data_IF_640326111067
#
_entry.id   IF_640326111067
#
_cell.length_a   1.000
_cell.length_b   1.000
_cell.length_c   1.000
_cell.angle_alpha   90.00
_cell.angle_beta   90.00
_cell.angle_gamma   90.00
#
_symmetry.space_group_name_H-M   'P 1'
#
loop_
_entity.id
_entity.type
_entity.pdbx_description
1 polymer ?
#
# COMPACT_ATOMS: atom_id res chain seq x y z
N UNK A 1 67.81 -1.81 6.48
CA UNK A 1 67.98 -0.37 6.58
C UNK A 1 66.60 -0.25 5.63
N UNK A 2 66.23 1.06 5.66
CA UNK A 2 65.29 1.56 4.41
C UNK A 2 63.66 1.07 3.45
N UNK A 3 62.60 1.33 3.69
CA UNK A 3 62.22 2.28 4.12
C UNK A 3 60.49 2.16 3.67
N UNK A 4 59.76 2.41 4.54
CA UNK A 4 58.03 2.97 4.48
C UNK A 4 58.06 3.25 3.08
N UNK A 5 56.68 2.77 3.25
CA UNK A 5 55.56 3.38 2.07
C UNK A 5 53.85 2.58 3.08
N UNK A 6 52.98 3.09 3.31
CA UNK A 6 51.30 3.06 3.82
C UNK A 6 50.71 3.39 2.63
N UNK A 7 50.06 2.55 2.03
CA UNK A 7 48.74 2.90 1.58
C UNK A 7 47.15 2.12 1.67
N UNK A 8 46.83 2.88 2.81
CA UNK A 8 45.18 2.64 2.93
C UNK A 8 44.33 2.84 1.28
N UNK A 9 44.09 1.47 1.30
CA UNK A 9 42.77 1.96 0.13
C UNK A 9 41.52 1.10 0.44
N UNK A 10 40.71 1.99 1.16
CA UNK A 10 39.41 1.26 1.38
C UNK A 10 38.38 1.59 0.52
N UNK A 11 37.92 0.66 -0.11
CA UNK A 11 36.79 0.39 -1.31
C UNK A 11 35.97 0.38 -0.54
N UNK A 12 35.40 1.48 0.13
CA UNK A 12 34.10 0.84 0.67
C UNK A 12 32.57 1.59 -0.82
N UNK A 13 32.17 0.39 -0.92
CA UNK A 13 31.58 -0.36 -2.32
C UNK A 13 30.30 0.46 -1.30
N UNK A 14 29.78 1.53 -1.17
CA UNK A 14 29.14 2.34 -0.75
C UNK A 14 27.83 1.83 -2.06
N UNK A 15 27.20 0.77 -2.11
CA UNK A 15 26.35 0.45 -2.87
C UNK A 15 24.85 1.47 -2.78
N UNK A 16 25.03 2.60 -3.78
CA UNK A 16 23.75 3.59 -3.81
C UNK A 16 22.35 2.30 -3.49
N UNK A 17 21.61 2.49 -2.28
CA UNK A 17 20.26 1.71 -2.29
C UNK A 17 19.53 2.70 -3.29
N UNK A 18 19.49 2.29 -4.96
CA UNK A 18 17.92 3.30 -5.71
C UNK A 18 17.08 2.70 -5.13
N UNK A 19 16.22 4.12 -4.19
CA UNK A 19 15.30 3.75 -3.68
C UNK A 19 14.12 4.27 -5.26
N UNK A 20 14.30 3.10 -5.66
CA UNK A 20 13.29 2.52 -7.19
C UNK A 20 11.75 2.68 -6.63
N UNK A 21 10.92 3.42 -6.69
CA UNK A 21 9.53 3.12 -6.60
C UNK A 21 9.00 2.70 -7.30
N UNK A 22 8.53 1.85 -6.30
CA UNK A 22 7.88 0.35 -6.55
C UNK A 22 6.66 0.65 -7.90
N UNK A 23 6.45 2.11 -8.11
CA UNK A 23 5.36 2.12 -8.97
C UNK A 23 6.02 3.67 -10.05
N UNK A 24 5.45 2.57 -11.17
CA UNK A 24 5.33 3.35 -12.49
C UNK A 24 4.55 3.98 -12.91
N UNK A 25 4.19 5.28 -13.11
CA UNK A 25 3.30 5.77 -13.90
C UNK A 25 2.74 5.46 -15.14
N UNK A 26 2.06 4.85 -15.88
CA UNK A 26 1.68 4.10 -17.02
C UNK A 26 0.66 5.55 -17.90
N UNK A 27 0.96 4.92 -19.18
CA UNK A 27 -0.01 6.19 -20.19
C UNK A 27 -1.15 5.36 -19.84
N UNK A 28 -1.66 4.28 -19.52
CA UNK A 28 -3.23 3.64 -19.15
C UNK A 28 -3.25 4.28 -18.06
N UNK A 29 -2.57 4.42 -16.93
CA UNK A 29 -3.24 5.62 -15.41
C UNK A 29 -3.59 7.03 -16.04
N UNK A 30 -3.14 7.80 -16.84
CA UNK A 30 -3.28 8.80 -17.30
C UNK A 30 -4.55 8.83 -17.90
N UNK A 31 -4.99 8.29 -18.35
CA UNK A 31 -5.77 8.14 -19.55
C UNK A 31 -7.06 7.41 -18.78
N UNK A 32 -7.13 6.74 -17.50
CA UNK A 32 -8.30 6.54 -16.53
C UNK A 32 -8.67 7.28 -15.81
N UNK A 33 -7.50 8.27 -15.03
CA UNK A 33 -7.77 9.57 -14.23
C UNK A 33 -8.33 10.57 -14.70
N UNK A 34 -8.47 10.53 -16.26
CA UNK A 34 -9.03 11.98 -17.15
C UNK A 34 -10.59 11.52 -17.15
N UNK A 35 -11.18 10.52 -16.42
CA UNK A 35 -12.54 10.17 -17.30
C UNK A 35 -13.07 10.84 -15.58
N UNK A 36 -14.71 10.77 -15.88
CA UNK A 36 -15.14 11.24 -14.65
C UNK A 36 -15.14 10.46 -13.44
N UNK A 37 -15.86 10.73 -11.99
CA UNK A 37 -15.78 9.60 -11.38
C UNK A 37 -16.68 8.48 -11.92
N UNK A 38 -17.50 8.90 -12.08
CA UNK A 38 -18.86 7.89 -12.50
C UNK A 38 -17.80 6.98 -13.51
N UNK A 39 -17.93 7.39 -14.41
CA UNK A 39 -16.50 6.43 -15.91
C UNK A 39 -15.71 5.38 -14.85
N UNK A 40 -14.63 6.54 -14.08
CA UNK A 40 -13.74 5.39 -13.54
C UNK A 40 -14.10 4.30 -12.53
N UNK A 41 -15.57 4.34 -11.48
CA UNK A 41 -16.08 3.17 -10.95
C UNK A 41 -16.32 2.28 -11.53
N UNK A 42 -16.86 2.54 -12.89
CA UNK A 42 -17.74 1.44 -13.78
C UNK A 42 -16.42 0.68 -14.58
N UNK A 43 -15.46 1.81 -14.66
CA UNK A 43 -14.25 0.86 -15.59
C UNK A 43 -13.48 0.15 -14.65
N UNK A 44 -12.96 0.28 -13.75
CA UNK A 44 -12.58 0.01 -12.74
C UNK A 44 -12.74 -1.46 -12.16
N UNK A 45 -14.93 -1.28 -12.09
CA UNK A 45 -14.73 -2.72 -11.80
C UNK A 45 -14.96 -3.64 -12.78
N UNK A 46 -14.76 -3.31 -13.94
CA UNK A 46 -14.41 -3.79 -15.25
C UNK A 46 -13.20 -4.36 -15.39
N UNK A 47 -12.04 -4.06 -14.94
CA UNK A 47 -10.73 -4.73 -14.80
C UNK A 47 -10.23 -6.13 -13.80
N UNK A 48 -9.50 -6.57 -13.88
CA UNK A 48 -8.68 -7.44 -13.29
C UNK A 48 -7.93 -7.00 -12.13
N UNK A 49 -8.11 -7.87 -11.23
CA UNK A 49 -7.77 -7.54 -10.04
C UNK A 49 -6.37 -6.98 -10.11
N UNK A 50 -5.05 -7.20 -10.72
CA UNK A 50 -4.01 -6.45 -10.51
C UNK A 50 -4.03 -5.05 -11.32
N UNK A 51 -4.82 -5.00 -12.40
CA UNK A 51 -5.34 -3.22 -12.82
C UNK A 51 -5.74 -2.72 -12.34
N UNK A 52 -6.43 -2.62 -11.31
CA UNK A 52 -7.80 -2.81 -10.26
C UNK A 52 -6.70 -2.17 -9.03
N UNK A 53 -5.73 -3.18 -8.69
CA UNK A 53 -4.85 -2.91 -7.94
C UNK A 53 -4.11 -1.77 -8.26
N UNK A 54 -3.31 -1.82 -9.36
CA UNK A 54 -2.45 -0.45 -9.72
C UNK A 54 -2.99 0.80 -9.69
N UNK A 55 -4.34 0.67 -10.38
CA UNK A 55 -4.62 1.93 -10.18
C UNK A 55 -5.27 2.66 -9.27
N UNK A 56 -5.56 1.65 -8.13
CA UNK A 56 -5.67 2.17 -6.73
C UNK A 56 -4.35 2.79 -6.08
N UNK A 57 -3.57 1.94 -6.34
CA UNK A 57 -2.45 2.30 -5.86
C UNK A 57 -1.70 3.67 -6.39
N UNK A 58 -1.72 3.69 -7.62
CA UNK A 58 -1.37 4.99 -8.22
C UNK A 58 -2.20 6.10 -8.26
N UNK A 59 -3.46 5.82 -7.97
CA UNK A 59 -4.54 7.10 -7.08
C UNK A 59 -4.75 7.62 -5.98
N UNK A 60 -3.92 6.43 -5.77
CA UNK A 60 -3.56 7.37 -3.81
C UNK A 60 -2.44 7.55 -3.53
N UNK A 61 -1.31 7.77 -4.57
CA UNK A 61 0.34 7.77 -4.08
C UNK A 61 0.84 9.02 -5.06
N UNK A 62 0.23 9.32 -6.54
CA UNK A 62 0.54 9.63 -7.47
C UNK A 62 -0.70 11.13 -8.22
N UNK A 63 -1.82 10.75 -8.07
CA UNK A 63 -2.57 11.22 -8.47
C UNK A 63 -3.31 12.46 -7.39
N UNK A 64 -3.83 13.66 -7.83
CA UNK A 64 -4.10 14.62 -6.91
C UNK A 64 -5.59 15.60 -7.21
N UNK A 65 -6.42 15.27 -6.71
CA UNK A 65 -6.39 14.71 -5.32
C UNK A 65 -6.28 13.19 -4.98
N UNK A 66 -6.37 12.74 -3.99
CA UNK A 66 -6.19 11.16 -3.99
C UNK A 66 -7.45 10.58 -4.18
N UNK A 67 -7.56 9.63 -5.00
CA UNK A 67 -8.63 8.84 -5.37
C UNK A 67 -9.10 7.91 -4.79
N UNK A 68 -9.42 8.11 -2.96
CA UNK A 68 -9.98 7.42 -1.79
C UNK A 68 -11.40 6.36 -2.06
N UNK A 69 -11.64 6.97 -3.05
CA UNK A 69 -13.12 6.07 -3.43
C UNK A 69 -13.16 4.64 -4.16
N UNK A 70 -11.38 4.54 -5.26
CA UNK A 70 -11.35 3.43 -5.22
C UNK A 70 -11.19 2.21 -4.27
N UNK A 71 -10.66 2.64 -3.23
CA UNK A 71 -10.42 1.52 -1.81
C UNK A 71 -11.89 0.88 -1.46
N UNK A 72 -12.88 2.04 -1.94
CA UNK A 72 -14.02 1.66 -1.71
C UNK A 72 -14.72 0.59 -2.26
N UNK A 73 -14.41 0.43 -3.89
CA UNK A 73 -15.15 -0.08 -4.53
C UNK A 73 -14.32 -1.68 -5.11
N UNK A 74 -12.91 -1.79 -4.49
CA UNK A 74 -12.07 -2.34 -4.21
C UNK A 74 -12.45 -3.17 -3.13
N UNK A 75 -12.34 -3.10 -2.04
CA UNK A 75 -13.39 -3.69 -0.59
C UNK A 75 -14.45 -4.32 -1.03
N UNK A 76 -15.50 -4.15 -2.06
CA UNK A 76 -16.48 -4.70 -2.16
C UNK A 76 -16.08 -6.50 -2.64
N UNK A 77 -15.22 -6.94 -3.53
CA UNK A 77 -14.76 -8.11 -3.57
C UNK A 77 -14.92 -8.90 -2.65
N UNK A 78 -14.59 -8.59 -1.38
CA UNK A 78 -14.61 -9.15 0.39
C UNK A 78 -13.29 -10.21 0.29
N UNK A 79 -13.78 -11.14 1.14
CA UNK A 79 -13.22 -12.12 1.42
C UNK A 79 -12.46 -12.74 -0.15
N UNK A 80 -12.69 -12.76 -1.24
CA UNK A 80 -11.82 -13.77 -2.19
C UNK A 80 -10.54 -12.60 -2.58
N UNK A 81 -10.18 -11.40 -2.14
CA UNK A 81 -9.15 -10.88 -2.62
C UNK A 81 -8.46 -10.56 -1.08
N UNK A 82 -8.65 -11.43 -0.17
CA UNK A 82 -7.81 -11.42 1.13
C UNK A 82 -6.21 -12.04 0.81
N UNK A 83 -6.33 -13.28 0.45
CA UNK A 83 -5.11 -13.74 0.05
C UNK A 83 -4.12 -12.55 -1.30
N UNK A 84 -4.77 -12.79 -1.99
CA UNK A 84 -3.98 -10.90 -2.63
C UNK A 84 -3.61 -9.69 -2.43
N UNK A 85 -4.47 -9.44 -0.97
CA UNK A 85 -4.21 -8.14 -0.46
C UNK A 85 -2.78 -8.65 0.77
N UNK A 86 -2.59 -9.86 1.09
CA UNK A 86 -1.54 -10.53 1.91
C UNK A 86 -0.60 -10.60 1.10
N UNK A 87 -0.37 -11.17 -0.23
CA UNK A 87 1.07 -11.28 -0.98
C UNK A 87 1.42 -9.81 -0.66
N UNK A 88 0.57 -8.91 -1.74
CA UNK A 88 1.09 -7.48 -1.55
C UNK A 88 1.66 -6.66 -0.34
N UNK A 89 1.23 -6.81 0.71
CA UNK A 89 1.99 -6.45 2.12
C UNK A 89 2.87 -7.16 2.24
N UNK A 90 3.03 -8.66 2.32
CA UNK A 90 4.57 -8.79 2.25
C UNK A 90 5.23 -8.59 1.71
N UNK A 91 5.19 -8.30 -0.03
CA UNK A 91 6.21 -8.05 -0.77
C UNK A 91 6.51 -6.89 -0.59
N UNK A 92 5.99 -5.62 -0.42
CA UNK A 92 6.03 -4.45 -0.33
C UNK A 92 6.90 -3.55 1.01
N UNK A 93 7.87 -2.54 0.06
CA UNK A 93 8.81 -2.03 0.97
C UNK A 93 8.22 -0.64 1.41
N UNK A 94 7.23 -0.25 0.65
CA UNK A 94 6.64 1.22 0.53
C UNK A 94 5.69 1.10 1.45
N UNK A 95 5.85 2.28 1.99
CA UNK A 95 5.32 2.60 3.76
C UNK A 95 3.42 3.20 3.09
N UNK A 96 3.67 3.85 1.69
CA UNK A 96 2.22 4.07 1.27
C UNK A 96 1.34 3.37 0.84
N UNK A 97 2.44 2.14 0.56
CA UNK A 97 1.42 1.06 -0.10
C UNK A 97 0.87 0.36 1.85
N UNK A 98 1.90 0.21 2.17
CA UNK A 98 0.74 -0.25 3.89
C UNK A 98 -0.09 0.26 4.18
N UNK A 99 -0.47 1.82 3.96
CA UNK A 99 -1.14 2.74 4.50
C UNK A 99 -2.47 2.22 3.35
N UNK A 100 -2.25 2.05 2.04
CA UNK A 100 -3.44 1.81 1.31
C UNK A 100 -3.88 0.47 1.09
N UNK A 101 -3.44 -0.58 2.03
CA UNK A 101 -3.99 -1.91 1.83
C UNK A 101 -4.69 -1.78 3.33
N UNK A 102 -4.45 -1.23 4.11
CA UNK A 102 -5.24 -1.38 5.64
C UNK A 102 -6.00 -0.33 5.01
N UNK A 103 -6.12 0.92 4.18
CA UNK A 103 -7.50 1.42 3.93
C UNK A 103 -8.52 0.81 3.35
N UNK A 104 -7.81 -0.42 2.45
CA UNK A 104 -9.14 -1.37 1.89
C UNK A 104 -9.58 -2.19 2.78
N UNK A 105 -8.86 -2.91 3.58
CA UNK A 105 -9.45 -3.64 5.00
C UNK A 105 -10.33 -2.46 5.77
N UNK A 106 -10.02 -1.84 6.13
CA UNK A 106 -11.34 -0.54 6.46
C UNK A 106 -12.05 -0.61 6.15
N UNK A 107 -12.38 -0.44 4.86
CA UNK A 107 -13.18 -0.21 3.73
C UNK A 107 -14.54 -1.39 3.75
N UNK A 108 -13.20 -2.78 3.66
CA UNK A 108 -14.56 -3.95 3.83
C UNK A 108 -14.60 -4.04 5.59
N UNK A 109 -14.03 -4.24 6.26
CA UNK A 109 -15.29 -4.37 7.74
C UNK A 109 -16.27 -2.97 7.61
N UNK A 110 -16.21 -1.81 7.04
CA UNK A 110 -17.09 -0.91 7.24
C UNK A 110 -18.45 -1.23 6.50
N UNK A 111 -17.68 -1.92 4.85
CA UNK A 111 -19.10 -2.19 4.02
C UNK A 111 -19.61 -3.62 4.58
N UNK A 112 -19.14 -4.24 5.38
CA UNK A 112 -19.55 -5.72 5.60
C UNK A 112 -19.01 -6.94 4.87
N UNK A 113 -18.68 -6.72 3.41
CA UNK A 113 -18.06 -7.21 2.73
C UNK A 113 -17.07 -8.47 3.10
N UNK A 114 -15.99 -7.91 4.28
CA UNK A 114 -15.47 -8.89 5.08
C UNK A 114 -15.21 -8.60 6.45
N UNK A 115 -15.49 -9.51 7.37
CA UNK A 115 -15.17 -8.96 8.87
C UNK A 115 -13.87 -9.18 9.31
N UNK A 116 -13.25 -8.18 9.27
CA UNK A 116 -11.64 -8.17 9.18
C UNK A 116 -11.06 -8.21 10.91
N UNK A 117 -12.28 -7.76 11.57
CA UNK A 117 -12.12 -7.55 12.95
C UNK A 117 -11.84 -9.41 13.47
N UNK A 118 -12.79 -10.13 13.21
CA UNK A 118 -12.93 -11.25 13.23
C UNK A 118 -11.97 -12.50 12.42
N UNK A 119 -10.72 -12.14 12.03
CA UNK A 119 -9.54 -12.60 11.03
C UNK A 119 -8.23 -12.24 11.90
N UNK A 120 -8.20 -13.24 13.31
CA UNK A 120 -7.30 -12.72 14.52
C UNK A 120 -5.57 -13.42 13.39
N UNK A 121 -5.64 -13.78 12.12
CA UNK A 121 -4.74 -14.42 11.48
C UNK A 121 -4.17 -12.51 10.75
N UNK A 122 -5.29 -12.08 9.72
CA UNK A 122 -4.58 -10.86 9.28
C UNK A 122 -4.48 -10.00 10.22
N UNK A 123 -5.56 -9.61 11.40
CA UNK A 123 -5.28 -8.68 12.36
C UNK A 123 -3.60 -8.76 12.79
N UNK A 124 -3.53 -9.48 13.27
CA UNK A 124 -1.39 -9.89 13.86
C UNK A 124 -1.19 -9.55 12.46
N UNK A 125 -1.25 -10.18 11.21
CA UNK A 125 -0.33 -10.16 9.75
C UNK A 125 -0.19 -8.42 9.66
N UNK A 126 -1.26 -7.75 9.97
CA UNK A 126 -1.17 -6.11 9.72
C UNK A 126 -0.77 -5.30 10.62
N UNK A 127 -1.04 -5.80 12.05
CA UNK A 127 0.18 -4.93 12.94
C UNK A 127 1.52 -5.21 12.67
N UNK A 128 1.51 -6.55 12.85
CA UNK A 128 3.05 -6.32 11.97
C UNK A 128 3.63 -5.57 10.58
N UNK A 129 3.24 -5.74 9.80
CA UNK A 129 3.60 -5.08 8.88
C UNK A 129 3.52 -3.48 8.92
N UNK A 130 2.03 -2.78 9.94
CA UNK A 130 2.67 -1.62 10.43
C UNK A 130 3.78 -1.13 11.25
N UNK A 131 3.33 -2.23 12.19
CA UNK A 131 5.21 -1.86 13.14
C UNK A 131 6.33 -1.72 12.80
N UNK A 132 6.50 -2.04 11.42
CA UNK A 132 7.36 -2.33 10.33
C UNK A 132 7.70 -0.83 9.93
N UNK A 133 6.84 -0.49 9.83
CA UNK A 133 6.55 1.62 8.71
C UNK A 133 7.43 2.49 10.10
N UNK A 134 8.45 2.80 9.21
CA UNK A 134 9.06 3.81 9.98
C UNK A 134 8.42 5.42 10.18
N UNK A 135 8.15 5.75 8.84
CA UNK A 135 7.89 7.24 8.86
C UNK A 135 6.66 7.73 8.39
N UNK A 136 5.75 8.76 7.98
CA UNK A 136 4.42 9.32 8.81
C UNK A 136 3.31 9.07 8.39
N UNK A 137 3.72 7.77 7.62
CA UNK A 137 2.26 6.71 7.32
C UNK A 137 1.62 5.50 8.31
N UNK A 138 2.48 5.41 9.27
CA UNK A 138 2.71 4.55 10.76
C UNK A 138 1.65 5.07 11.83
N UNK A 139 1.32 6.14 11.60
CA UNK A 139 0.42 6.89 12.48
C UNK A 139 -1.43 6.48 11.93
N UNK A 140 -0.99 7.07 10.66
CA UNK A 140 -2.40 7.05 9.93
C UNK A 140 -2.74 5.49 9.89
N UNK A 141 -1.85 4.80 9.12
CA UNK A 141 -2.37 3.08 8.97
C UNK A 141 -2.49 2.38 10.40
N UNK A 142 -2.13 2.53 11.60
CA UNK A 142 -2.52 2.80 13.21
C UNK A 142 -3.72 3.15 13.57
N UNK A 143 -4.62 4.47 12.92
CA UNK A 143 -5.74 4.69 13.20
C UNK A 143 -6.97 3.96 12.52
N UNK A 144 -6.64 3.78 11.18
CA UNK A 144 -7.35 2.48 10.36
C UNK A 144 -7.37 1.48 10.93
N UNK A 145 -6.35 0.80 11.46
CA UNK A 145 -6.13 -0.52 12.31
C UNK A 145 -7.63 -0.91 13.63
N UNK A 146 -7.24 0.70 14.13
CA UNK A 146 -7.81 1.15 15.37
C UNK A 146 -9.36 1.26 15.03
N UNK A 147 -9.88 2.04 13.97
CA UNK A 147 -10.70 2.00 13.78
C UNK A 147 -11.74 0.47 13.37
N UNK A 148 -10.67 -0.41 12.46
CA UNK A 148 -11.50 -1.75 12.14
C UNK A 148 -11.38 -2.34 13.41
N UNK A 149 -10.68 -2.30 14.67
CA UNK A 149 -11.18 -3.09 15.76
C UNK A 149 -12.18 -2.36 16.70
N UNK A 150 -12.85 -1.34 16.27
CA UNK A 150 -13.79 -0.61 16.82
C UNK A 150 -13.04 0.17 18.43
N UNK A 151 -11.48 0.81 18.24
CA UNK A 151 -11.06 1.27 19.45
C UNK A 151 -11.48 2.10 19.50
N UNK A 152 -11.68 3.19 20.48
CA UNK A 152 -11.78 4.44 20.75
C UNK A 152 -10.63 5.45 19.78
N UNK A 153 -11.12 6.62 19.25
CA UNK A 153 -9.97 7.25 18.78
C UNK A 153 -9.26 7.59 20.08
N UNK A 154 -7.66 7.75 20.31
CA UNK A 154 -6.76 8.37 20.94
C UNK A 154 -6.63 9.77 20.78
#
# INVERSE_FOLDING_TARGET
MRKIISLLCTLFLLGCVSNESEITQSQFDREFFRLSTAEQVKKFQGYDLETQYELLIVGNQVVHPPALYLAEEFAKQGKSIIPFLRSKLAATKQESTVRDVVAVLAEMQRLGSYEVKGDASLVAFVKERIAGVQGQWRPVAQHMLDEILGQPKR
#
